data_IF_800403283629
#
_entry.id   IF_800403283629
#
_cell.length_a   1.000
_cell.length_b   1.000
_cell.length_c   1.000
_cell.angle_alpha   90.00
_cell.angle_beta   90.00
_cell.angle_gamma   90.00
#
_symmetry.space_group_name_H-M   'P 1'
#
loop_
_entity.id
_entity.type
_entity.pdbx_description
1 polymer ?
#
# COMPACT_ATOMS: atom_id res chain seq x y z
N UNK A 1 17.46 -3.77 -8.36
CA UNK A 1 16.55 -2.61 -7.77
C UNK A 1 16.80 -2.31 -6.52
N UNK A 2 16.68 -0.88 -6.34
CA UNK A 2 16.92 0.11 -5.38
C UNK A 2 16.00 -0.02 -4.41
N UNK A 3 16.07 -0.08 -3.15
CA UNK A 3 15.24 0.32 -1.95
C UNK A 3 14.29 1.42 -2.12
N UNK A 4 13.59 1.84 -1.76
CA UNK A 4 12.76 3.24 -2.23
C UNK A 4 12.57 3.67 0.09
N UNK A 5 13.43 4.89 0.32
CA UNK A 5 13.50 4.96 1.63
C UNK A 5 11.71 5.39 1.49
N UNK A 6 10.74 5.27 2.85
CA UNK A 6 9.70 6.21 3.04
C UNK A 6 10.10 7.22 4.09
N UNK A 7 9.41 8.26 3.79
CA UNK A 7 9.62 9.81 4.49
C UNK A 7 8.49 10.06 5.52
N UNK A 8 7.27 9.27 5.72
CA UNK A 8 6.00 8.91 5.99
C UNK A 8 4.91 7.81 5.98
N UNK A 9 4.64 7.26 6.89
CA UNK A 9 2.88 6.89 6.18
C UNK A 9 2.02 6.97 7.56
N UNK A 10 0.73 6.87 7.05
CA UNK A 10 -0.21 7.33 7.99
C UNK A 10 -1.90 6.05 7.48
N UNK A 11 -2.43 5.98 8.31
CA UNK A 11 -4.00 5.38 8.27
C UNK A 11 -4.65 6.20 8.02
N UNK A 12 -5.88 6.20 6.80
CA UNK A 12 -6.62 6.62 6.53
C UNK A 12 -8.16 5.55 7.02
N UNK A 13 -9.19 5.39 8.16
CA UNK A 13 -9.52 4.47 8.04
C UNK A 13 -11.18 4.38 7.80
N UNK A 14 -11.20 5.53 6.94
CA UNK A 14 -12.55 6.08 5.79
C UNK A 14 -11.87 6.31 4.88
N UNK A 15 -11.70 6.01 3.74
CA UNK A 15 -11.21 6.71 2.76
C UNK A 15 -12.24 6.75 1.84
N UNK A 16 -13.00 7.69 1.58
CA UNK A 16 -14.28 8.13 1.33
C UNK A 16 -14.03 8.34 -0.53
N UNK A 17 -12.93 8.93 -0.82
CA UNK A 17 -11.99 9.58 -2.28
C UNK A 17 -10.68 8.88 -2.38
N UNK A 18 -9.92 8.06 -2.72
CA UNK A 18 -8.69 7.37 -2.96
C UNK A 18 -7.97 8.09 -3.58
N UNK A 19 -8.71 8.84 -4.53
CA UNK A 19 -8.09 10.01 -5.59
C UNK A 19 -7.80 11.34 -4.92
N UNK A 20 -8.36 11.63 -3.88
CA UNK A 20 -8.19 13.41 -3.49
C UNK A 20 -7.96 12.92 -1.69
N UNK A 21 -8.45 12.11 -1.19
CA UNK A 21 -8.52 12.57 0.45
C UNK A 21 -6.95 12.27 0.96
N UNK A 22 -6.31 13.31 1.75
CA UNK A 22 -4.82 13.25 2.13
C UNK A 22 -5.37 12.75 3.81
N UNK A 23 -4.33 12.10 4.08
CA UNK A 23 -4.28 11.55 5.96
C UNK A 23 -4.37 13.50 6.48
N UNK A 24 -5.09 12.84 7.63
CA UNK A 24 -4.91 14.05 8.19
C UNK A 24 -4.13 13.95 9.74
N UNK A 25 -3.74 12.75 9.85
CA UNK A 25 -2.53 12.61 10.97
C UNK A 25 -1.43 12.33 10.49
N UNK A 26 -0.28 13.08 10.68
CA UNK A 26 1.21 12.41 10.39
C UNK A 26 2.00 11.79 11.25
N UNK A 27 2.66 10.42 11.45
CA UNK A 27 3.26 10.15 11.79
C UNK A 27 2.59 9.39 12.72
N UNK A 28 2.27 7.87 12.38
CA UNK A 28 2.16 6.66 13.86
C UNK A 28 3.46 6.16 13.77
N UNK A 29 3.74 5.67 15.01
CA UNK A 29 5.03 4.57 15.41
C UNK A 29 5.51 3.75 14.32
N UNK A 30 6.90 3.13 14.35
CA UNK A 30 6.88 2.18 13.23
C UNK A 30 5.87 0.96 13.07
N UNK A 31 5.43 0.72 12.14
CA UNK A 31 4.53 -0.74 11.41
C UNK A 31 5.09 -1.65 12.51
N UNK A 32 4.41 -1.81 13.34
CA UNK A 32 4.68 -3.33 14.04
C UNK A 32 3.37 -4.37 13.64
N UNK A 33 2.23 -3.74 13.66
CA UNK A 33 0.84 -3.97 12.29
C UNK A 33 -0.31 -2.71 12.98
N UNK A 34 -1.09 -3.47 11.37
CA UNK A 34 -1.74 -2.31 11.42
C UNK A 34 -3.13 -3.58 10.76
N UNK A 35 -3.78 -3.21 11.38
CA UNK A 35 -5.77 -3.16 10.73
C UNK A 35 -5.76 -2.02 9.84
N UNK A 36 -6.50 -2.99 8.74
CA UNK A 36 -7.45 -2.27 7.74
C UNK A 36 -8.41 -2.54 6.99
N UNK A 37 -9.30 -1.78 8.18
CA UNK A 37 -10.78 -2.04 7.36
C UNK A 37 -11.32 -2.10 5.81
N UNK A 38 -12.33 -2.68 5.35
CA UNK A 38 -12.93 -2.44 4.32
C UNK A 38 -13.47 -0.55 4.06
N UNK A 39 -13.13 -0.09 2.89
CA UNK A 39 -12.83 1.07 2.63
C UNK A 39 -11.78 2.37 3.60
N UNK A 40 -11.07 1.52 4.40
CA UNK A 40 -9.65 1.98 4.52
C UNK A 40 -8.80 2.21 3.65
N UNK A 41 -7.59 3.10 3.84
CA UNK A 41 -6.23 3.23 3.30
C UNK A 41 -5.33 3.32 4.11
N UNK A 42 -3.79 2.36 3.22
CA UNK A 42 -2.46 2.94 3.86
C UNK A 42 -2.34 3.92 3.00
N UNK A 43 -1.84 5.56 3.26
CA UNK A 43 -0.88 6.66 2.90
C UNK A 43 0.59 6.49 2.77
N UNK A 44 1.40 6.73 1.92
CA UNK A 44 2.72 6.82 2.19
C UNK A 44 3.55 7.36 0.91
N UNK A 45 4.17 8.42 1.90
CA UNK A 45 5.43 9.53 1.40
C UNK A 45 6.57 8.66 0.96
N UNK A 46 6.97 9.09 0.08
CA UNK A 46 8.31 8.15 -0.34
C UNK A 46 9.39 9.49 -0.54
N UNK A 47 10.63 9.47 -0.05
CA UNK A 47 12.33 10.34 -0.37
C UNK A 47 12.28 10.67 -1.72
N UNK A 48 11.36 9.77 -3.04
CA UNK A 48 11.90 10.03 -4.23
C UNK A 48 10.76 9.83 -4.97
N UNK A 49 10.47 10.12 -6.16
CA UNK A 49 9.42 9.96 -6.96
C UNK A 49 9.43 8.86 -8.73
N UNK A 50 10.06 7.53 -8.22
CA UNK A 50 10.35 6.86 -8.65
C UNK A 50 9.27 6.72 -10.17
N UNK A 51 9.53 5.98 -11.55
CA UNK A 51 8.63 5.81 -11.96
C UNK A 51 7.79 4.74 -12.10
N UNK A 52 8.50 3.64 -11.90
CA UNK A 52 8.23 2.57 -11.83
C UNK A 52 8.22 1.53 -10.27
N UNK A 53 7.72 1.57 -9.51
CA UNK A 53 7.27 1.00 -8.51
C UNK A 53 6.71 -0.23 -8.01
N UNK A 54 8.12 -1.34 -7.64
CA UNK A 54 7.78 -3.12 -6.69
C UNK A 54 7.23 -2.42 -5.63
N UNK A 55 5.84 -2.78 -5.34
CA UNK A 55 5.47 -2.92 -3.65
C UNK A 55 5.08 -4.18 -3.08
N UNK A 56 5.64 -4.55 -1.91
CA UNK A 56 5.69 -5.78 -1.34
C UNK A 56 5.04 -5.94 0.24
N UNK A 57 3.50 -5.98 0.19
CA UNK A 57 2.68 -6.36 1.60
C UNK A 57 2.87 -7.13 2.39
N UNK A 58 3.60 -7.42 3.17
CA UNK A 58 3.38 -8.69 4.21
C UNK A 58 1.99 -8.57 5.11
N UNK A 59 1.38 -9.23 5.14
CA UNK A 59 -0.45 -9.60 5.92
C UNK A 59 -0.02 -11.17 6.36
N UNK A 60 -0.79 -11.28 8.14
CA UNK A 60 -0.92 -12.26 8.23
C UNK A 60 -1.36 -13.34 7.57
N UNK A 61 -1.19 -14.31 7.70
CA UNK A 61 -1.92 -15.75 7.02
C UNK A 61 -3.57 -16.04 7.01
N UNK A 62 -4.04 -15.91 8.29
CA UNK A 62 -5.15 -15.42 8.56
C UNK A 62 -5.73 -14.59 7.61
N UNK A 63 -5.25 -13.08 7.79
CA UNK A 63 -5.95 -12.58 6.41
C UNK A 63 -5.93 -12.12 5.89
N UNK A 64 -5.53 -13.61 4.86
CA UNK A 64 -4.38 -13.18 3.42
C UNK A 64 -6.16 -14.40 2.38
N UNK A 65 -6.37 -15.57 3.57
CA UNK A 65 -7.55 -16.21 2.72
C UNK A 65 -8.73 -15.24 1.95
N UNK A 66 -8.93 -16.04 0.64
CA UNK A 66 -9.63 -15.52 -0.17
C UNK A 66 -9.21 -14.09 -1.01
N UNK A 67 -8.08 -13.56 -0.95
CA UNK A 67 -7.35 -13.19 -1.62
C UNK A 67 -6.57 -13.33 -2.95
N UNK A 68 -6.92 -12.78 -3.97
CA UNK A 68 -6.32 -12.77 -5.24
C UNK A 68 -5.68 -11.44 -5.91
N UNK A 69 -5.38 -11.45 -7.03
CA UNK A 69 -4.90 -10.18 -7.94
C UNK A 69 -5.26 -8.72 -7.70
N UNK A 70 -6.82 -8.66 -7.03
CA UNK A 70 -7.42 -7.75 -6.69
C UNK A 70 -7.15 -7.33 -5.17
N UNK A 71 -5.87 -7.87 -4.97
CA UNK A 71 -6.02 -7.69 -3.23
C UNK A 71 -6.10 -6.06 -2.81
N UNK A 72 -5.45 -5.09 -3.34
CA UNK A 72 -5.94 -3.47 -2.58
C UNK A 72 -5.47 -2.81 -3.93
N UNK A 73 -6.19 -2.25 -3.88
CA UNK A 73 -6.33 -1.02 -5.22
C UNK A 73 -4.73 0.28 -4.48
N UNK A 74 -4.03 0.42 -5.84
CA UNK A 74 -3.17 1.25 -5.78
C UNK A 74 -3.36 2.56 -6.28
N UNK A 75 -2.81 3.46 -5.39
CA UNK A 75 -3.35 4.55 -6.05
C UNK A 75 -1.52 5.58 -5.83
N UNK A 76 -1.31 6.38 -6.83
CA UNK A 76 -0.12 7.07 -7.67
C UNK A 76 -0.32 8.26 -7.89
N UNK A 77 0.93 9.06 -6.69
CA UNK A 77 0.77 10.90 -7.66
C UNK A 77 1.79 11.46 -6.57
N UNK A 78 1.04 13.19 -6.25
CA UNK A 78 1.33 13.78 -5.16
C UNK A 78 0.38 14.34 -4.47
N UNK A 79 1.08 15.19 -3.36
CA UNK A 79 0.22 15.93 -2.66
C UNK A 79 -1.33 16.43 -3.67
N UNK A 80 -2.70 15.84 -3.05
CA UNK A 80 -4.45 16.21 -3.42
C UNK A 80 -3.85 15.74 -4.81
N UNK A 81 -3.55 14.97 -5.33
CA UNK A 81 -3.72 14.15 -6.51
C UNK A 81 -3.27 13.03 -6.99
N UNK A 82 -4.37 12.04 -6.80
CA UNK A 82 -3.48 10.71 -6.91
C UNK A 82 -4.90 9.75 -8.02
N UNK A 83 -4.03 9.67 -8.70
CA UNK A 83 -4.27 7.95 -10.23
C UNK A 83 -4.54 7.01 -9.74
N UNK A 84 -5.61 5.92 -9.73
CA UNK A 84 -5.10 4.58 -9.86
C UNK A 84 -4.78 4.14 -10.72
N UNK A 85 -3.48 3.23 -10.34
CA UNK A 85 -2.90 2.29 -11.50
C UNK A 85 -3.08 1.20 -11.76
N UNK A 86 -2.99 0.24 -12.46
CA UNK A 86 -2.99 -0.98 -12.72
C UNK A 86 -2.08 -1.88 -12.21
N UNK A 87 -2.00 -2.40 -10.98
CA UNK A 87 -0.92 -3.12 -10.20
C UNK A 87 -1.29 -4.60 -9.85
N UNK A 88 -1.63 -5.61 -10.87
CA UNK A 88 -2.05 -6.94 -10.31
C UNK A 88 -1.38 -7.67 -9.31
N UNK A 89 -1.72 -8.17 -7.91
CA UNK A 89 -1.07 -8.72 -7.44
C UNK A 89 -0.18 -10.45 -7.40
N UNK A 90 0.65 -10.51 -6.87
CA UNK A 90 0.90 -11.81 -6.66
C UNK A 90 1.37 -12.33 -5.68
N UNK A 91 1.02 -13.79 -5.23
CA UNK A 91 0.85 -13.82 -3.79
C UNK A 91 1.95 -15.08 -3.84
N UNK A 92 2.37 -14.65 -2.55
CA UNK A 92 3.46 -16.09 -2.00
C UNK A 92 3.51 -16.33 -0.90
N UNK A 93 3.96 -16.93 0.06
CA UNK A 93 3.73 -17.61 1.25
C UNK A 93 5.48 -17.34 2.10
N UNK A 94 5.52 -16.64 2.96
CA UNK A 94 6.64 -16.73 4.12
C UNK A 94 6.62 -16.94 5.46
N UNK A 95 6.94 -18.28 5.85
CA UNK A 95 5.79 -18.52 6.99
C UNK A 95 4.59 -18.55 6.90
N UNK A 96 4.03 -18.00 8.72
CA UNK A 96 2.86 -17.93 8.87
C UNK A 96 2.02 -16.66 8.40
N UNK A 97 2.73 -16.32 7.36
CA UNK A 97 2.54 -14.51 6.61
C UNK A 97 2.31 -14.79 4.96
N UNK A 98 1.41 -14.17 4.32
CA UNK A 98 1.11 -14.24 2.94
C UNK A 98 2.08 -12.27 2.68
N UNK A 99 2.77 -12.70 1.74
CA UNK A 99 3.23 -11.67 0.79
C UNK A 99 2.58 -11.39 -0.63
N UNK A 100 2.10 -10.27 -0.65
CA UNK A 100 1.87 -9.98 -1.94
C UNK A 100 2.52 -8.64 -2.74
N UNK A 101 2.87 -9.67 -3.66
CA UNK A 101 3.80 -8.19 -4.66
C UNK A 101 3.50 -7.75 -5.54
N UNK A 102 3.52 -6.62 -6.14
CA UNK A 102 2.90 -5.71 -7.21
C UNK A 102 3.99 -5.06 -7.87
N UNK A 103 3.48 -4.39 -9.34
CA UNK A 103 4.49 -3.53 -9.58
C UNK A 103 3.35 -2.05 -10.51
N UNK A 104 3.59 -0.73 -9.55
CA UNK A 104 2.60 0.19 -10.10
C UNK A 104 3.67 0.96 -10.74
N UNK A 105 3.36 1.13 -12.34
CA UNK A 105 3.40 2.21 -13.08
C UNK A 105 3.03 3.56 -12.83
N UNK A 106 3.83 4.55 -12.85
CA UNK A 106 3.06 6.03 -12.19
C UNK A 106 4.61 6.65 -11.28
N UNK A 107 3.73 8.04 -11.91
CA UNK A 107 5.25 8.84 -11.18
C UNK A 107 4.43 10.12 -9.99
N UNK A 108 5.36 9.79 -8.96
CA UNK A 108 4.94 10.82 -7.72
C UNK A 108 5.70 10.06 -6.27
N UNK A 109 5.55 10.64 -5.58
CA UNK A 109 6.06 10.53 -4.08
C UNK A 109 5.20 10.17 -3.22
N UNK A 110 3.94 9.96 -3.18
CA UNK A 110 2.77 9.32 -2.69
C UNK A 110 2.45 8.32 -3.20
N UNK A 111 2.23 6.66 -2.66
CA UNK A 111 1.24 5.95 -2.43
C UNK A 111 0.32 5.76 -1.84
N UNK A 112 -0.77 5.30 -2.23
CA UNK A 112 -1.94 4.86 -1.40
C UNK A 112 -2.69 3.40 -1.58
N UNK A 113 -2.68 2.84 -0.86
CA UNK A 113 -2.82 1.14 -1.08
C UNK A 113 -4.45 1.47 -0.34
N UNK A 114 -5.52 1.02 -1.21
CA UNK A 114 -6.44 1.34 -0.60
C UNK A 114 -7.80 -0.06 -0.65
N UNK A 115 -8.38 -0.62 0.36
CA UNK A 115 -8.98 -1.97 0.43
C UNK A 115 -10.49 -1.35 -0.23
N UNK A 116 -10.77 -1.61 -0.86
CA UNK A 116 -12.06 -1.29 -1.80
C UNK A 116 -13.29 -2.35 -1.01
N UNK A 117 -13.33 -3.47 -0.64
CA UNK A 117 -13.57 -4.62 -0.17
C UNK A 117 -13.21 -6.00 0.45
N UNK A 118 -13.94 -6.64 1.03
CA UNK A 118 -13.58 -7.79 1.66
C UNK A 118 -13.59 -7.84 3.12
N UNK A 119 -12.78 -8.48 4.33
CA UNK A 119 -12.62 -8.45 5.05
C UNK A 119 -11.36 -7.65 5.65
N UNK A 120 -11.29 -7.26 7.01
CA UNK A 120 -10.42 -6.22 7.42
C UNK A 120 -8.98 -6.86 7.26
N UNK A 121 -7.72 -6.12 6.80
CA UNK A 121 -6.63 -7.56 6.48
C UNK A 121 -5.49 -6.83 7.81
N UNK A 122 -4.62 -7.55 8.33
CA UNK A 122 -3.61 -7.05 9.28
C UNK A 122 -2.27 -6.82 8.67
N UNK A 123 -1.97 -6.18 8.20
CA UNK A 123 -0.58 -5.90 7.60
C UNK A 123 0.47 -5.80 8.36
N UNK A 124 1.52 -6.53 8.42
CA UNK A 124 2.65 -6.54 9.53
C UNK A 124 4.12 -6.21 9.02
N UNK A 125 4.24 -5.74 7.68
CA UNK A 125 5.65 -5.31 7.42
C UNK A 125 4.65 -4.41 5.36
N UNK A 126 5.94 -3.50 5.00
CA UNK A 126 5.23 -3.10 3.95
C UNK A 126 7.05 -2.76 3.07
N UNK A 127 7.33 -3.03 1.96
CA UNK A 127 8.25 -2.36 1.29
C UNK A 127 8.12 -1.84 -0.43
N UNK A 128 9.38 -1.34 -0.35
CA UNK A 128 8.95 -0.23 -1.57
C UNK A 128 10.10 -0.74 -2.25
N UNK A 129 10.43 -0.45 -3.61
CA UNK A 129 11.80 -0.79 -4.28
C UNK A 129 11.38 -0.10 -5.90
N UNK A 130 12.67 0.61 -6.42
CA UNK A 130 12.18 1.29 -7.52
C UNK A 130 12.81 0.16 -8.37
N UNK A 131 12.49 -0.15 -9.85
CA UNK A 131 13.28 -0.48 -10.87
C UNK A 131 14.22 0.26 -11.51
N UNK A 132 15.32 -0.07 -11.47
CA UNK A 132 15.76 0.96 -12.09
C UNK A 132 15.86 1.24 -13.62
#
# INVERSE_FOLDING_TARGET
MADVALRTWSLIPRDLDPAQQEPTLPQPPMLTAVAIDPGGSLHFELEGSPADLSIQVTVTGMTAEGRGDDFLHVYRGSAGAYAQVEAPWSRGQDGPNAVFTTHAAGAGDRVKLHLKQGLAIVVTAIGFAADG
#
